data_IF_717617688418
#
_entry.id   IF_717617688418
#
_cell.length_a   1.000
_cell.length_b   1.000
_cell.length_c   1.000
_cell.angle_alpha   90.00
_cell.angle_beta   90.00
_cell.angle_gamma   90.00
#
_symmetry.space_group_name_H-M   'P 1'
#
loop_
_entity.id
_entity.type
_entity.pdbx_description
1 polymer ?
#
# COMPACT_ATOMS: atom_id res chain seq x y z
N UNK A 1 5.62 10.30 8.80
CA UNK A 1 5.82 9.05 7.74
C UNK A 1 5.20 9.92 6.44
N UNK A 2 6.57 9.36 5.71
CA UNK A 2 5.65 10.26 4.26
C UNK A 2 4.33 9.39 3.46
N UNK A 3 3.31 9.71 3.17
CA UNK A 3 2.13 8.68 2.34
C UNK A 3 2.37 7.80 1.70
N UNK A 4 2.24 7.13 1.32
CA UNK A 4 2.13 5.44 0.06
C UNK A 4 1.92 6.20 -1.30
N UNK A 5 2.33 6.98 -1.77
CA UNK A 5 2.38 7.26 -3.40
C UNK A 5 1.14 6.08 -4.23
N UNK A 6 0.48 6.90 -4.92
CA UNK A 6 -0.48 6.22 -6.19
C UNK A 6 0.67 5.06 -6.92
N UNK A 7 1.59 5.18 -7.43
CA UNK A 7 2.95 4.41 -7.93
C UNK A 7 2.98 3.32 -7.58
N UNK A 8 3.38 3.72 -6.13
CA UNK A 8 3.86 2.48 -4.87
C UNK A 8 2.83 1.72 -4.53
N UNK A 9 1.00 2.04 -4.67
CA UNK A 9 -0.08 1.15 -4.32
C UNK A 9 0.07 -0.20 -5.51
N UNK A 10 0.40 0.49 -6.53
CA UNK A 10 -0.09 -0.51 -7.46
C UNK A 10 1.43 -1.42 -7.81
N UNK A 11 2.05 -1.12 -7.57
CA UNK A 11 3.55 -1.85 -6.64
C UNK A 11 3.09 -2.56 -5.56
N UNK A 12 2.70 -2.30 -4.63
CA UNK A 12 1.68 -3.06 -3.68
C UNK A 12 0.96 -4.35 -4.07
N UNK A 13 0.03 -4.43 -4.96
CA UNK A 13 -1.17 -4.71 -5.58
C UNK A 13 -0.20 -5.74 -6.40
N UNK A 14 0.96 -5.90 -7.44
CA UNK A 14 1.41 -6.88 -7.93
C UNK A 14 2.41 -7.65 -6.84
N UNK A 15 2.99 -6.58 -6.48
CA UNK A 15 3.49 -7.60 -4.64
C UNK A 15 2.92 -8.24 -4.39
N UNK A 16 1.81 -8.43 -4.02
CA UNK A 16 0.78 -8.96 -3.29
C UNK A 16 -0.17 -10.42 -3.89
N UNK A 17 -0.54 -9.99 -5.50
CA UNK A 17 -0.20 -10.79 -6.43
C UNK A 17 0.98 -12.27 -6.30
N UNK A 18 2.25 -11.53 -6.41
CA UNK A 18 3.60 -12.53 -6.08
C UNK A 18 3.77 -12.90 -5.00
N UNK A 19 3.02 -12.72 -4.04
CA UNK A 19 3.36 -13.50 -2.96
C UNK A 19 3.61 -12.52 -2.02
N UNK A 20 4.58 -11.36 -2.18
CA UNK A 20 5.66 -11.29 -1.17
C UNK A 20 5.15 -10.53 -0.20
N UNK A 21 6.18 -10.89 1.37
CA UNK A 21 5.82 -10.78 2.60
C UNK A 21 6.10 -9.09 2.90
N UNK A 22 4.97 -8.51 3.86
CA UNK A 22 5.24 -6.91 3.99
C UNK A 22 7.15 -6.30 4.36
N UNK A 23 8.29 -7.15 4.66
CA UNK A 23 8.73 -7.18 4.93
C UNK A 23 9.63 -6.90 3.39
N UNK A 24 9.47 -8.25 2.67
CA UNK A 24 9.88 -7.60 1.39
C UNK A 24 9.52 -6.87 0.29
N UNK A 25 8.41 -6.52 0.36
CA UNK A 25 7.64 -5.31 0.05
C UNK A 25 8.26 -3.25 0.41
N UNK A 26 8.36 -3.61 1.59
CA UNK A 26 9.11 -2.47 2.60
C UNK A 26 10.25 -2.14 1.63
N UNK A 27 11.53 -3.22 1.93
CA UNK A 27 12.56 -3.28 0.98
C UNK A 27 12.60 -2.68 0.17
N UNK A 28 11.55 -3.63 -1.22
CA UNK A 28 11.82 -2.89 -2.41
C UNK A 28 11.27 -1.64 -2.86
N UNK A 29 10.64 -1.09 -1.62
CA UNK A 29 9.70 0.45 -1.46
C UNK A 29 10.73 1.88 -0.99
N UNK A 30 11.30 1.04 -0.37
CA UNK A 30 12.21 1.88 0.85
C UNK A 30 10.90 2.58 1.97
N UNK A 31 10.42 1.33 2.16
CA UNK A 31 9.38 1.74 3.24
C UNK A 31 9.53 0.84 4.34
N UNK A 32 9.10 1.18 5.72
CA UNK A 32 8.74 0.04 7.11
C UNK A 32 7.57 -0.96 6.68
N UNK A 33 8.01 -2.05 7.39
CA UNK A 33 6.90 -2.90 6.87
C UNK A 33 5.48 -2.86 8.00
N UNK A 34 5.76 -1.43 8.93
CA UNK A 34 4.44 -1.28 9.62
C UNK A 34 3.79 -0.34 8.43
N UNK A 35 4.82 0.54 7.67
CA UNK A 35 3.63 1.08 6.57
C UNK A 35 2.68 0.63 5.55
N UNK A 36 3.85 -0.85 5.69
CA UNK A 36 3.19 -1.73 4.24
C UNK A 36 1.68 -2.51 5.15
N UNK A 37 1.65 -2.87 6.27
CA UNK A 37 0.48 -3.12 6.92
C UNK A 37 -0.26 -2.45 7.08
N UNK A 38 -0.06 -1.00 7.38
CA UNK A 38 -0.83 -0.19 7.15
C UNK A 38 -1.88 0.02 5.77
N UNK A 39 -1.01 0.51 5.02
CA UNK A 39 -1.31 0.12 3.53
C UNK A 39 -2.17 -0.95 3.07
N UNK A 40 -2.02 -2.38 3.55
CA UNK A 40 -2.87 -3.49 3.64
C UNK A 40 -3.90 -3.45 4.08
N UNK A 41 -4.35 -2.84 5.55
CA UNK A 41 -5.18 -2.99 5.93
C UNK A 41 -6.69 -1.88 5.52
N UNK A 42 -6.20 -1.08 4.56
CA UNK A 42 -7.01 -0.08 3.83
C UNK A 42 -8.23 -0.78 2.81
N UNK A 43 -7.83 -1.99 2.60
CA UNK A 43 -8.52 -2.58 1.67
C UNK A 43 -8.28 -4.27 1.57
N UNK A 44 -9.70 -5.35 1.03
CA UNK A 44 -9.18 -6.86 1.33
C UNK A 44 -9.80 -7.26 0.11
N UNK A 45 -9.53 -8.01 -1.07
CA UNK A 45 -8.19 -8.00 -1.08
C UNK A 45 -7.59 -6.90 -1.15
N UNK A 46 -6.45 -6.29 -1.12
CA UNK A 46 -5.52 -5.16 -1.72
C UNK A 46 -6.06 -4.87 -3.25
N UNK A 47 -6.55 -3.73 -3.32
CA UNK A 47 -6.07 -2.63 -4.71
C UNK A 47 -5.68 -1.45 -5.08
N UNK A 48 -5.18 -1.12 -5.52
CA UNK A 48 -4.49 0.24 -5.97
C UNK A 48 -5.76 1.08 -5.81
N UNK A 49 -6.45 1.21 -6.31
CA UNK A 49 -7.56 1.90 -6.81
C UNK A 49 -8.24 2.53 -5.68
N UNK A 50 -8.87 1.21 -4.53
CA UNK A 50 -9.45 1.47 -3.89
C UNK A 50 -9.00 1.84 -2.40
N UNK A 51 -7.25 1.51 -2.82
CA UNK A 51 -6.81 1.98 -1.44
C UNK A 51 -6.48 3.61 -1.71
N UNK A 52 -6.49 4.06 -3.03
CA UNK A 52 -6.44 5.28 -3.22
C UNK A 52 -7.42 6.01 -3.46
N UNK A 53 -8.43 5.84 -3.53
CA UNK A 53 -9.64 6.52 -3.04
C UNK A 53 -10.11 6.52 -1.47
N UNK A 54 -9.47 5.53 -1.00
CA UNK A 54 -9.73 5.37 0.96
C UNK A 54 -8.65 7.11 1.17
N UNK A 55 -7.52 7.11 0.80
CA UNK A 55 -6.64 7.45 0.93
C UNK A 55 -7.24 9.35 0.58
N UNK A 56 -7.47 9.50 -0.43
CA UNK A 56 -8.19 10.56 -1.27
C UNK A 56 -9.45 11.35 0.00
N UNK A 57 -10.32 9.93 0.39
CA UNK A 57 -11.53 10.11 0.93
C UNK A 57 -11.41 10.66 2.31
N UNK A 58 -10.20 10.30 2.91
CA UNK A 58 -9.63 11.23 4.26
C UNK A 58 -8.79 11.56 4.12
N UNK A 59 -8.51 12.14 3.21
CA UNK A 59 -7.46 13.40 2.90
C UNK A 59 -8.29 15.08 2.68
N UNK A 60 -10.09 14.57 2.08
CA UNK A 60 -10.95 15.31 2.32
C UNK A 60 -11.56 15.78 3.33
N UNK A 61 -11.52 15.20 4.47
CA UNK A 61 -12.46 15.41 5.86
C UNK A 61 -11.34 16.22 6.68
#
# INVERSE_FOLDING_TARGET
MSSITYSERIKIETFCELGLSNIQMGVRLNRSPSTISYELSRCQPYQAELAQTDAEYKRSR
#
